data_IF_477630448359
#
_entry.id   IF_477630448359
#
_cell.length_a   1.000
_cell.length_b   1.000
_cell.length_c   1.000
_cell.angle_alpha   90.00
_cell.angle_beta   90.00
_cell.angle_gamma   90.00
#
_symmetry.space_group_name_H-M   'P 1'
#
loop_
_entity.id
_entity.type
_entity.pdbx_description
1 polymer ?
#
# COMPACT_ATOMS: atom_id res chain seq x y z
N UNK A 1 6.00 -12.74 4.59
CA UNK A 1 6.80 -12.25 3.18
C UNK A 1 6.22 -11.04 2.96
N UNK A 2 5.26 -10.62 2.51
CA UNK A 2 4.42 -9.64 1.86
C UNK A 2 4.79 -8.67 2.30
N UNK A 3 4.17 -8.34 3.76
CA UNK A 3 5.04 -7.60 4.72
C UNK A 3 6.60 -7.19 4.60
N UNK A 4 7.19 -8.06 4.96
CA UNK A 4 8.63 -7.80 4.70
C UNK A 4 9.33 -7.46 3.46
N UNK A 5 8.84 -7.85 2.39
CA UNK A 5 9.48 -7.14 1.40
C UNK A 5 8.69 -5.75 1.13
N UNK A 6 7.13 -5.76 1.49
CA UNK A 6 6.95 -4.05 1.23
C UNK A 6 7.76 -3.01 2.32
N UNK A 7 8.09 -3.73 3.05
CA UNK A 7 8.76 -2.83 3.85
C UNK A 7 9.72 -2.36 3.61
N UNK A 8 10.71 -3.22 3.37
CA UNK A 8 12.33 -3.70 2.55
C UNK A 8 12.66 -2.82 1.13
N UNK A 9 11.20 -2.44 0.35
CA UNK A 9 10.86 -2.18 -1.09
C UNK A 9 10.65 -1.26 -1.40
N UNK A 10 9.31 -1.60 -1.00
CA UNK A 10 8.04 -0.86 -1.19
C UNK A 10 8.05 0.95 -0.25
N UNK A 11 8.50 0.75 1.03
CA UNK A 11 8.56 1.73 1.63
C UNK A 11 10.02 2.83 1.76
N UNK A 12 11.42 1.91 1.37
CA UNK A 12 12.55 2.15 0.91
C UNK A 12 12.52 3.75 0.41
N UNK A 13 13.54 4.48 1.12
CA UNK A 13 14.00 5.75 1.02
C UNK A 13 13.21 7.18 1.93
N UNK A 14 12.07 6.68 2.38
CA UNK A 14 10.76 7.48 3.09
C UNK A 14 11.33 7.32 5.24
N UNK A 15 11.02 8.89 5.23
CA UNK A 15 11.91 8.69 7.00
C UNK A 15 10.32 8.27 7.82
N UNK A 16 9.41 9.11 7.52
CA UNK A 16 8.09 8.52 8.18
C UNK A 16 7.00 7.88 7.16
N UNK A 17 6.18 6.96 7.87
CA UNK A 17 5.43 6.00 6.99
C UNK A 17 4.38 5.86 7.86
N UNK A 18 3.20 5.87 7.19
CA UNK A 18 2.24 5.64 8.27
C UNK A 18 1.71 4.55 7.06
N UNK A 19 1.05 3.57 8.15
CA UNK A 19 -0.11 2.15 7.30
C UNK A 19 -1.20 2.42 7.86
N UNK A 20 -2.40 2.50 6.70
CA UNK A 20 -3.41 2.71 6.63
C UNK A 20 -4.07 1.25 6.81
N UNK A 21 -4.43 0.61 7.68
CA UNK A 21 -4.60 -1.25 7.77
C UNK A 21 -5.93 -1.40 8.35
N UNK A 22 -6.42 -2.37 7.31
CA UNK A 22 -7.94 -2.71 7.61
C UNK A 22 -7.79 -3.64 8.75
N UNK A 23 -9.01 -3.24 10.16
CA UNK A 23 -8.86 -4.23 11.43
C UNK A 23 -9.11 -5.99 10.85
N UNK A 24 -8.46 -6.67 10.24
CA UNK A 24 -8.37 -7.99 9.90
C UNK A 24 -7.28 -8.64 10.22
N UNK A 25 -6.92 -9.97 10.14
CA UNK A 25 -5.60 -10.55 11.12
C UNK A 25 -4.70 -10.93 10.17
N UNK A 26 -4.95 -10.85 8.98
CA UNK A 26 -3.79 -10.66 7.85
C UNK A 26 -3.32 -9.18 7.27
N UNK A 27 -4.62 -8.18 7.11
CA UNK A 27 -3.63 -6.65 6.69
C UNK A 27 -3.05 -6.56 7.95
N UNK A 28 -3.57 -6.42 9.47
CA UNK A 28 -2.85 -6.07 10.37
C UNK A 28 -1.42 -6.83 10.95
N UNK A 29 -1.23 -8.06 10.15
CA UNK A 29 0.14 -9.28 10.33
C UNK A 29 1.20 -8.67 9.35
N UNK A 30 0.68 -8.20 7.89
CA UNK A 30 1.54 -7.45 7.21
C UNK A 30 1.49 -6.11 7.34
N UNK A 31 1.03 -5.52 8.15
CA UNK A 31 1.46 -4.11 8.33
C UNK A 31 2.59 -4.20 9.22
N UNK A 32 2.20 -5.15 10.74
CA UNK A 32 2.96 -5.00 11.29
C UNK A 32 4.88 -5.96 11.15
N UNK A 33 4.41 -6.67 9.80
CA UNK A 33 5.94 -6.93 9.40
C UNK A 33 6.58 -6.14 8.14
N UNK A 34 5.58 -5.72 7.78
CA UNK A 34 6.38 -4.09 6.59
C UNK A 34 6.89 -3.24 7.46
N UNK A 35 6.32 -2.53 8.72
CA UNK A 35 7.00 -1.82 9.85
C UNK A 35 8.40 -2.21 10.24
N UNK A 36 8.25 -3.30 10.60
CA UNK A 36 9.46 -4.03 11.57
C UNK A 36 10.47 -4.05 9.95
N UNK A 37 10.29 -4.60 9.00
CA UNK A 37 11.12 -4.53 7.93
C UNK A 37 12.09 -3.47 7.57
N UNK A 38 11.07 -2.03 7.16
CA UNK A 38 10.98 -1.06 7.05
C UNK A 38 12.16 -0.50 8.30
N UNK A 39 11.95 -0.14 9.19
CA UNK A 39 12.49 0.34 10.43
C UNK A 39 14.44 -0.66 10.64
N UNK A 40 14.21 -1.92 10.34
CA UNK A 40 15.26 -2.86 10.40
C UNK A 40 16.14 -2.67 9.04
N UNK A 41 15.55 -1.80 7.76
CA UNK A 41 16.10 -1.44 6.53
C UNK A 41 16.33 -0.31 6.37
N UNK A 42 16.57 0.69 7.13
CA UNK A 42 16.67 1.65 7.69
C UNK A 42 17.53 2.64 8.53
N UNK A 43 17.81 3.61 8.03
CA UNK A 43 18.89 4.03 9.56
C UNK A 43 17.60 4.13 10.83
N UNK A 44 17.56 3.98 11.96
CA UNK A 44 17.40 3.43 13.09
C UNK A 44 17.24 4.28 13.50
N UNK A 45 17.66 5.94 13.60
CA UNK A 45 17.64 7.01 14.15
C UNK A 45 16.37 8.16 12.99
N UNK A 46 16.37 8.01 11.92
CA UNK A 46 15.89 8.39 11.21
C UNK A 46 14.85 7.91 10.77
N UNK A 47 13.97 6.73 10.41
CA UNK A 47 13.10 5.98 10.15
C UNK A 47 12.09 5.87 11.36
N UNK A 48 10.95 6.13 11.12
CA UNK A 48 9.70 5.97 12.12
C UNK A 48 8.63 5.49 11.32
N UNK A 49 7.68 4.62 12.19
CA UNK A 49 6.50 4.34 11.37
C UNK A 49 5.37 4.18 12.12
N UNK A 50 4.58 4.46 11.69
CA UNK A 50 3.17 4.19 12.27
C UNK A 50 2.02 3.55 12.02
N UNK A 51 0.85 3.12 12.49
CA UNK A 51 -0.33 1.94 11.84
C UNK A 51 -1.56 3.09 12.15
N UNK A 52 -2.24 3.07 11.46
CA UNK A 52 -3.51 4.16 11.78
C UNK A 52 -4.96 2.63 11.50
N UNK A 53 -6.18 2.37 11.93
CA UNK A 53 -6.68 1.13 11.66
C UNK A 53 -7.65 2.47 10.63
N UNK A 54 -8.07 1.69 9.54
CA UNK A 54 -8.76 1.82 8.78
C UNK A 54 -10.39 1.67 8.74
N UNK A 55 -11.54 1.89 9.29
CA UNK A 55 -12.41 1.56 9.77
C UNK A 55 -14.13 2.18 8.64
N UNK A 56 -14.36 1.46 8.23
CA UNK A 56 -15.52 2.10 7.34
C UNK A 56 -16.31 3.37 8.14
N UNK A 57 -16.20 4.19 7.36
CA UNK A 57 -17.09 5.61 8.10
C UNK A 57 -16.22 6.31 9.08
N UNK A 58 -15.10 5.76 9.44
CA UNK A 58 -13.52 6.43 9.57
C UNK A 58 -12.59 6.98 9.08
N UNK A 59 -12.60 7.27 8.13
CA UNK A 59 -12.11 7.18 6.82
C UNK A 59 -11.37 8.88 7.21
N UNK A 60 -12.07 9.88 7.29
CA UNK A 60 -11.43 11.09 8.00
C UNK A 60 -10.77 11.06 8.95
N UNK A 61 -10.94 10.58 9.90
CA UNK A 61 -10.28 10.16 11.57
C UNK A 61 -8.60 9.79 10.67
N UNK A 62 -8.96 8.44 10.43
CA UNK A 62 -7.45 7.84 9.91
C UNK A 62 -6.58 8.69 8.65
N UNK A 63 -7.38 9.59 7.95
CA UNK A 63 -6.23 10.06 7.04
C UNK A 63 -5.74 11.91 7.83
N UNK A 64 -6.83 12.01 8.77
CA UNK A 64 -6.11 12.78 9.71
C UNK A 64 -4.96 12.92 10.71
N UNK A 65 -5.04 11.43 10.78
CA UNK A 65 -4.01 11.07 11.85
C UNK A 65 -2.73 10.98 10.91
N UNK A 66 -2.87 10.38 10.09
CA UNK A 66 -1.49 10.26 8.85
C UNK A 66 -0.62 11.97 8.73
N UNK A 67 -2.02 12.86 8.39
CA UNK A 67 -1.46 14.00 8.27
C UNK A 67 -1.13 14.50 10.00
N UNK A 68 -1.21 14.59 10.62
CA UNK A 68 -0.90 15.36 12.49
C UNK A 68 0.27 13.96 12.41
N UNK A 69 0.39 12.91 12.75
CA UNK A 69 2.45 12.17 12.16
C UNK A 69 2.82 12.79 11.39
N UNK A 70 2.52 13.46 10.38
CA UNK A 70 3.73 14.45 9.54
C UNK A 70 4.35 12.71 8.35
N UNK A 71 3.45 11.89 7.96
CA UNK A 71 3.94 10.88 7.26
C UNK A 71 4.39 11.49 5.86
N UNK A 72 5.64 11.10 5.43
CA UNK A 72 5.72 11.37 4.41
C UNK A 72 5.44 10.30 2.70
N UNK A 73 5.10 9.40 3.37
CA UNK A 73 4.70 8.02 2.64
C UNK A 73 3.22 7.51 3.79
N UNK A 74 2.54 7.11 2.82
CA UNK A 74 1.28 6.39 3.53
C UNK A 74 1.38 4.93 2.98
N UNK A 75 0.93 3.52 3.05
CA UNK A 75 1.01 2.52 2.52
C UNK A 75 -0.92 2.12 2.76
N UNK A 76 -1.69 1.88 1.38
CA UNK A 76 -2.78 1.22 2.01
C UNK A 76 -2.39 -0.30 1.89
N UNK A 77 -2.59 -0.84 2.91
CA UNK A 77 -2.90 -2.36 3.85
C UNK A 77 -4.38 -3.27 3.90
N UNK A 78 -4.76 -3.21 2.55
CA UNK A 78 -5.98 -3.85 2.42
C UNK A 78 -5.75 -5.11 1.73
N UNK A 79 -7.05 -5.43 1.84
CA UNK A 79 -7.67 -6.51 0.74
C UNK A 79 -7.29 -8.40 1.76
N UNK A 80 -7.15 -8.05 2.71
CA UNK A 80 -6.60 -9.33 3.50
C UNK A 80 -8.00 -10.12 3.28
N UNK A 81 -8.98 -10.00 4.18
CA UNK A 81 -9.85 -11.43 4.07
C UNK A 81 -11.00 -10.29 3.53
N UNK A 82 -11.22 -9.08 3.13
CA UNK A 82 -11.55 -8.45 2.27
C UNK A 82 -12.50 -9.35 0.77
N UNK A 83 -13.90 -8.67 0.29
CA UNK A 83 -13.54 -8.83 -1.13
C UNK A 83 -13.49 -7.87 -2.03
N UNK A 84 -13.10 -7.82 -3.02
CA UNK A 84 -12.32 -7.01 -4.28
C UNK A 84 -13.47 -5.56 -4.44
N UNK A 85 -14.74 -5.66 -4.32
CA UNK A 85 -15.74 -4.87 -4.42
C UNK A 85 -15.65 -4.13 -3.09
N UNK A 86 -15.30 -4.32 -2.03
CA UNK A 86 -15.25 -3.61 -0.59
C UNK A 86 -13.97 -3.27 -0.58
N UNK A 87 -12.82 -3.45 -1.55
CA UNK A 87 -11.31 -3.10 -1.29
C UNK A 87 -11.69 -1.82 -2.30
N UNK A 88 -11.60 -2.05 -2.99
CA UNK A 88 -12.02 -0.77 -4.39
C UNK A 88 -12.43 0.41 -3.25
N UNK A 89 -14.14 0.27 -2.99
CA UNK A 89 -14.94 0.90 -2.37
C UNK A 89 -13.80 1.96 -1.32
N UNK A 90 -13.20 0.68 -0.42
CA UNK A 90 -12.32 1.10 0.67
C UNK A 90 -11.15 2.31 0.06
N UNK A 91 -10.88 1.75 -0.88
CA UNK A 91 -9.14 2.82 -1.32
C UNK A 91 -10.24 3.53 -1.89
N UNK A 92 -10.92 3.83 -2.77
CA UNK A 92 -11.67 5.04 -3.04
C UNK A 92 -11.71 6.02 -2.25
N UNK A 93 -12.41 6.01 -1.22
CA UNK A 93 -12.98 6.73 0.18
C UNK A 93 -11.34 6.94 0.98
N UNK A 94 -10.74 6.04 1.41
CA UNK A 94 -9.14 6.39 1.81
C UNK A 94 -8.55 7.10 1.20
N UNK A 95 -8.77 7.24 -0.45
CA UNK A 95 -7.60 8.26 -1.24
C UNK A 95 -8.26 9.21 -1.02
N UNK A 96 -9.86 9.48 -1.41
CA UNK A 96 -10.62 10.97 -1.24
C UNK A 96 -10.66 11.21 0.31
N UNK A 97 -10.33 10.92 1.60
CA UNK A 97 -9.73 11.43 2.79
C UNK A 97 -8.65 12.06 2.84
N UNK A 98 -7.85 11.15 2.26
CA UNK A 98 -6.15 11.40 2.05
C UNK A 98 -6.32 12.78 1.69
N UNK A 99 -7.01 13.37 0.21
CA UNK A 99 -6.79 13.81 -0.26
C UNK A 99 -7.97 15.55 0.56
N UNK A 100 -8.90 15.60 1.20
CA UNK A 100 -9.31 16.45 1.93
C UNK A 100 -8.76 16.60 3.29
N UNK A 101 -7.86 15.72 3.68
CA UNK A 101 -7.07 16.19 4.89
C UNK A 101 -5.76 17.14 4.44
N UNK A 102 -5.70 17.15 3.17
CA UNK A 102 -4.75 17.85 2.53
C UNK A 102 -3.42 17.02 2.42
N UNK A 103 -3.13 15.94 2.48
CA UNK A 103 -2.22 14.64 2.57
C UNK A 103 -1.48 15.08 1.26
N UNK A 104 -0.10 15.00 1.10
CA UNK A 104 0.69 15.00 -0.15
C UNK A 104 2.30 14.84 -0.19
N UNK A 105 1.91 13.44 0.33
CA UNK A 105 3.59 12.47 0.77
C UNK A 105 3.24 11.55 -0.23
N UNK A 106 4.00 10.45 -0.28
CA UNK A 106 4.07 9.23 -1.26
C UNK A 106 2.73 8.56 -0.72
N UNK A 107 2.44 7.97 -2.38
CA UNK A 107 1.31 6.63 -2.15
C UNK A 107 1.60 5.57 -2.18
N UNK A 108 1.67 4.69 -1.22
CA UNK A 108 1.81 2.97 -1.08
C UNK A 108 0.92 2.32 -1.48
N UNK A 109 0.55 1.75 -2.35
CA UNK A 109 -0.52 1.10 -3.17
C UNK A 109 -0.17 -0.61 -2.94
N UNK A 110 -1.04 -1.53 -2.31
CA UNK A 110 -0.75 -2.79 -1.98
C UNK A 110 -1.71 -3.41 -3.23
N UNK A 111 -0.80 -4.72 -3.43
CA UNK A 111 -1.08 -5.15 -5.24
C UNK A 111 -2.67 -5.43 -5.28
N UNK A 112 -3.61 -6.07 -4.24
CA UNK A 112 -5.07 -5.98 -3.98
C UNK A 112 -5.77 -5.16 -4.35
N UNK A 113 -5.37 -3.97 -3.42
CA UNK A 113 -6.08 -2.54 -3.79
C UNK A 113 -5.68 -1.98 -5.13
N UNK A 114 -4.82 -2.17 -6.13
CA UNK A 114 -4.46 -1.91 -7.46
C UNK A 114 -5.10 -2.73 -8.38
N UNK A 115 -5.09 -4.23 -7.97
CA UNK A 115 -6.23 -4.74 -8.88
C UNK A 115 -7.36 -4.74 -8.77
N UNK A 116 -8.08 -4.32 -7.27
CA UNK A 116 -9.49 -4.38 -6.90
C UNK A 116 -10.34 -2.56 -7.60
N UNK A 117 -9.19 -1.38 -7.72
CA UNK A 117 -9.26 -0.54 -8.61
C UNK A 117 -9.20 -0.47 -9.78
N UNK A 118 -8.95 -1.40 -10.91
CA UNK A 118 -8.65 -1.82 -12.12
C UNK A 118 -7.36 -0.89 -12.88
N UNK A 119 -6.64 -1.43 -11.48
CA UNK A 119 -5.40 -0.78 -11.98
C UNK A 119 -5.41 0.82 -11.99
N UNK A 120 -5.84 1.61 -10.36
CA UNK A 120 -6.45 2.70 -10.87
C UNK A 120 -7.32 3.58 -11.49
N UNK A 121 -8.10 2.86 -12.72
CA UNK A 121 -8.90 3.44 -13.37
C UNK A 121 -10.14 3.68 -13.21
N UNK A 122 -10.53 3.13 -12.28
CA UNK A 122 -11.89 3.26 -11.13
C UNK A 122 -12.19 4.30 -10.45
N UNK A 123 -10.76 5.13 -10.05
CA UNK A 123 -10.03 6.41 -9.22
C UNK A 123 -9.69 7.40 -9.96
N UNK A 124 -9.55 6.92 -11.29
CA UNK A 124 -9.26 8.23 -12.26
C UNK A 124 -10.30 8.37 -13.17
N UNK A 125 -11.80 7.90 -12.69
CA UNK A 125 -12.65 8.30 -13.74
C UNK A 125 -13.62 9.09 -12.74
N UNK A 126 -13.03 9.58 -11.57
CA UNK A 126 -13.32 10.41 -10.94
C UNK A 126 -12.76 11.80 -10.67
N UNK A 127 -13.02 13.02 -11.62
CA UNK A 127 -12.16 14.11 -11.98
C UNK A 127 -11.45 14.56 -10.31
N UNK A 128 -12.06 14.41 -9.40
CA UNK A 128 -11.75 15.26 -7.66
C UNK A 128 -9.85 13.99 -7.68
N UNK A 129 -10.07 13.10 -8.12
CA UNK A 129 -9.46 11.60 -7.13
C UNK A 129 -8.37 11.80 -8.64
N UNK A 130 -8.25 12.17 -9.60
CA UNK A 130 -7.41 11.70 -10.40
C UNK A 130 -6.63 13.30 -10.54
N UNK A 131 -7.44 14.30 -10.30
CA UNK A 131 -7.03 15.67 -9.85
C UNK A 131 -5.67 15.27 -8.58
N UNK A 132 -5.85 15.04 -7.76
CA UNK A 132 -5.19 14.38 -6.56
C UNK A 132 -4.29 13.57 -6.72
N UNK A 133 -4.08 12.45 -7.43
CA UNK A 133 -3.33 11.55 -7.75
C UNK A 133 -1.94 11.96 -8.49
N UNK A 134 -2.90 12.92 -9.41
CA UNK A 134 -2.06 13.61 -10.56
C UNK A 134 -0.56 14.58 -9.58
N UNK A 135 -1.41 15.03 -8.63
CA UNK A 135 -0.53 15.99 -7.50
C UNK A 135 0.14 15.81 -6.85
N UNK A 136 0.69 13.82 -6.96
CA UNK A 136 1.16 14.01 -5.52
C UNK A 136 2.61 13.45 -6.43
N UNK A 137 3.70 13.33 -5.66
CA UNK A 137 5.11 13.45 -6.10
C UNK A 137 5.44 11.92 -6.75
N UNK A 138 5.23 10.90 -5.69
CA UNK A 138 5.03 9.64 -5.64
C UNK A 138 3.79 8.74 -5.62
N UNK A 139 3.88 7.97 -6.68
CA UNK A 139 2.91 6.53 -5.60
C UNK A 139 3.68 5.02 -5.90
N UNK A 140 3.31 4.51 -5.65
CA UNK A 140 4.49 3.22 -5.66
C UNK A 140 3.46 1.94 -5.41
N UNK A 141 3.44 1.04 -6.20
CA UNK A 141 2.77 -0.31 -6.63
C UNK A 141 3.47 -1.20 -6.41
N UNK A 142 3.37 -2.55 -5.67
CA UNK A 142 3.81 -3.82 -5.85
C UNK A 142 3.30 -4.56 -6.26
N UNK A 143 3.40 -5.55 -7.57
CA UNK A 143 2.60 -6.36 -8.50
C UNK A 143 3.42 -8.11 -8.08
N UNK A 144 2.96 -8.46 -8.55
CA UNK A 144 3.62 -10.10 -8.50
C UNK A 144 3.66 -11.10 -9.59
N UNK A 145 4.31 -11.70 -10.08
CA UNK A 145 4.80 -12.30 -11.47
C UNK A 145 4.86 -13.76 -10.92
N UNK A 146 3.94 -14.79 -10.84
CA UNK A 146 4.26 -16.04 -10.39
C UNK A 146 4.47 -16.85 -11.25
N UNK A 147 4.15 -16.37 -12.60
CA UNK A 147 5.18 -17.63 -13.25
C UNK A 147 6.94 -17.49 -13.53
N UNK A 148 7.16 -16.49 -13.00
CA UNK A 148 8.81 -15.81 -12.63
C UNK A 148 9.06 -15.79 -11.30
N UNK A 149 8.02 -16.19 -10.19
CA UNK A 149 7.93 -16.39 -8.37
C UNK A 149 8.58 -15.15 -8.30
N UNK A 150 8.20 -13.90 -8.65
CA UNK A 150 9.03 -12.53 -8.23
C UNK A 150 8.05 -11.96 -7.58
N UNK A 151 8.36 -11.00 -6.83
CA UNK A 151 7.53 -9.38 -6.41
C UNK A 151 8.48 -8.46 -7.43
N UNK A 152 7.35 -7.43 -8.20
CA UNK A 152 7.54 -6.34 -9.10
C UNK A 152 7.57 -5.43 -7.80
N UNK A 153 8.47 -4.02 -7.67
CA UNK A 153 8.08 -3.15 -7.49
C UNK A 153 8.65 -2.03 -8.22
N UNK A 154 7.19 -1.24 -8.28
CA UNK A 154 7.24 0.01 -9.41
C UNK A 154 6.55 1.09 -8.42
N UNK A 155 6.85 2.43 -9.68
CA UNK A 155 6.26 3.40 -9.63
C UNK A 155 5.52 3.72 -11.06
N UNK A 156 4.11 4.56 -10.21
CA UNK A 156 2.85 4.32 -11.29
C UNK A 156 3.04 5.90 -11.62
N UNK A 157 2.81 6.05 -13.09
CA UNK A 157 3.12 7.35 -13.96
C UNK A 157 1.69 7.41 -14.50
N UNK A 158 1.28 8.22 -13.88
CA UNK A 158 -0.20 8.80 -14.44
C UNK A 158 0.01 9.98 -15.97
N UNK A 159 -0.88 9.14 -16.54
CA UNK A 159 -1.14 9.83 -18.26
C UNK A 159 -1.76 10.12 -18.69
N UNK A 160 -2.09 10.89 -19.45
CA UNK A 160 -3.66 11.47 -20.39
C UNK A 160 -4.43 10.01 -20.52
N UNK A 161 -3.70 8.64 -20.88
CA UNK A 161 -4.63 7.49 -21.22
C UNK A 161 -4.60 6.14 -20.00
N UNK A 162 -4.34 6.74 -19.21
CA UNK A 162 -4.26 6.24 -17.69
C UNK A 162 -2.87 5.58 -16.42
N UNK A 163 -2.73 4.86 -15.95
CA UNK A 163 -1.78 4.34 -14.90
C UNK A 163 -0.90 3.61 -15.69
N UNK A 164 0.78 4.06 -16.03
CA UNK A 164 1.34 2.92 -16.22
C UNK A 164 2.63 2.45 -15.26
N UNK A 165 3.39 1.61 -15.07
CA UNK A 165 4.12 1.11 -14.11
C UNK A 165 5.74 1.14 -14.62
N UNK A 166 6.80 1.78 -13.69
CA UNK A 166 7.81 1.77 -14.05
C UNK A 166 8.76 1.19 -12.96
N UNK A 167 9.45 -0.44 -13.43
CA UNK A 167 9.72 -1.22 -12.15
C UNK A 167 11.09 -0.21 -11.93
N UNK A 168 11.37 -0.57 -10.46
CA UNK A 168 12.69 0.07 -9.77
C UNK A 168 13.39 -0.54 -9.01
N UNK A 169 12.61 -1.92 -8.82
CA UNK A 169 12.74 -3.07 -7.64
C UNK A 169 12.07 -4.68 -8.07
N UNK A 170 13.06 -5.51 -7.99
CA UNK A 170 12.27 -7.49 -7.76
C UNK A 170 12.83 -7.85 -6.89
N UNK A 171 12.31 -8.75 -6.12
CA UNK A 171 12.63 -9.62 -4.89
C UNK A 171 12.13 -11.08 -5.76
N UNK A 172 12.84 -12.30 -5.62
CA UNK A 172 12.51 -13.73 -5.97
C UNK A 172 11.62 -14.18 -4.51
N UNK A 173 10.65 -14.84 -4.88
CA UNK A 173 10.70 -15.98 -4.40
C UNK A 173 10.98 -17.33 -4.04
N UNK A 174 11.56 -17.25 -3.04
CA UNK A 174 12.44 -18.64 -2.47
C UNK A 174 11.07 -19.91 -2.09
N UNK A 175 12.08 -21.21 -2.54
CA UNK A 175 11.42 -21.73 -2.09
C UNK A 175 11.22 -21.75 -0.20
N UNK A 176 11.98 -21.15 -0.08
CA UNK A 176 11.75 -21.13 1.38
C UNK A 176 10.81 -20.11 2.20
N UNK A 177 10.58 -19.42 1.28
CA UNK A 177 9.62 -18.20 1.25
C UNK A 177 8.04 -18.26 0.93
N UNK A 178 8.40 -19.10 -0.07
CA UNK A 178 6.78 -20.06 -0.47
C UNK A 178 6.22 -21.07 0.41
N UNK A 179 6.92 -21.84 1.32
CA UNK A 179 6.89 -22.65 2.22
C UNK A 179 6.34 -21.98 3.58
N UNK A 180 6.67 -20.75 3.82
CA UNK A 180 6.56 -19.40 4.94
C UNK A 180 5.14 -19.40 4.97
N UNK A 181 4.87 -18.71 3.29
CA UNK A 181 3.51 -18.46 3.30
C UNK A 181 2.50 -19.56 2.82
N UNK A 182 2.87 -20.16 2.79
CA UNK A 182 1.80 -21.78 2.80
C UNK A 182 1.50 -22.01 4.55
N UNK A 183 2.49 -22.11 4.86
CA UNK A 183 1.74 -22.06 6.61
C UNK A 183 1.47 -21.12 6.62
N UNK A 184 1.24 -19.88 6.80
CA UNK A 184 0.79 -18.65 6.87
C UNK A 184 -0.63 -18.16 6.46
N UNK A 185 -0.98 -18.89 5.59
CA UNK A 185 -2.20 -18.95 4.49
C UNK A 185 -3.32 -20.25 5.86
N UNK A 186 -4.34 -19.70 5.54
CA UNK A 186 -5.67 -20.45 5.75
C UNK A 186 -5.53 -21.53 4.58
N UNK A 187 -6.06 -22.93 5.12
CA UNK A 187 -6.18 -23.63 3.24
C UNK A 187 -7.08 -23.12 2.77
N UNK A 188 -7.31 -23.30 1.48
CA UNK A 188 -8.41 -22.69 0.65
C UNK A 188 -9.71 -23.57 1.09
N UNK A 189 -11.04 -22.93 1.46
CA UNK A 189 -11.97 -23.31 1.74
C UNK A 189 -12.22 -24.53 0.34
#
# INVERSE_FOLDING_TARGET
>A
LTGYLVGRHLMAGFRKVAVLTYPDRICSAMAAAALASYEASGNYRDAAGAVFLLEQGKEEDAAGSVVRYGADAVYLSFGGEQRMSDVASLTARAVGALARAGYRGALLVHVRAWLATKQMSSLLSDPALASYLRGLGEIRVFTADAAARKFLFNRVRIGESGAALERYAEAEITKEHADLLRISLPPPE
#
